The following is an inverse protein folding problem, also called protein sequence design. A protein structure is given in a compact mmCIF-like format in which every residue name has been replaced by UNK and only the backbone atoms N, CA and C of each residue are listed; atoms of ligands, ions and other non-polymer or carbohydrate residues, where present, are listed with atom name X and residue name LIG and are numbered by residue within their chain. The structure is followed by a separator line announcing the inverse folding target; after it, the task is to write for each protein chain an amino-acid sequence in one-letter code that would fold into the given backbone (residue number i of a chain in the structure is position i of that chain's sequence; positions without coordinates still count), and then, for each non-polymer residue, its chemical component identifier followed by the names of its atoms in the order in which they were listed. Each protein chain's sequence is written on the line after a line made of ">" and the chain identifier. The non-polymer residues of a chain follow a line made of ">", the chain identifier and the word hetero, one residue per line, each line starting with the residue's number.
data_IF_268509626088
#
_entry.id   IF_268509626088
#
_cell.length_a   1.000
_cell.length_b   1.000
_cell.length_c   1.000
_cell.angle_alpha   90.00
_cell.angle_beta   90.00
_cell.angle_gamma   90.00
#
_symmetry.space_group_name_H-M   'P 1'
#
loop_
_entity.id
_entity.type
_entity.pdbx_description
1 polymer ?
#
# COMPACT_ATOMS: atom_id res chain seq x y z
N UNK A 1 10.90 -5.37 6.72
CA UNK A 1 10.70 -4.83 5.41
C UNK A 1 9.79 -3.25 5.46
N UNK A 2 10.34 -2.33 5.07
CA UNK A 2 9.66 -0.56 5.48
C UNK A 2 8.17 -0.90 4.74
N UNK A 3 7.51 -0.17 5.00
CA UNK A 3 6.14 -0.47 4.86
C UNK A 3 5.69 0.14 3.50
N UNK A 4 5.05 -0.40 2.83
CA UNK A 4 4.74 0.15 1.24
C UNK A 4 3.79 1.32 1.59
N UNK A 5 4.19 2.17 0.96
CA UNK A 5 3.26 3.86 0.80
C UNK A 5 2.98 3.74 -0.53
N UNK A 6 1.58 3.19 -0.95
CA UNK A 6 0.83 3.17 -1.71
C UNK A 6 1.20 4.52 -2.00
N UNK A 7 1.11 5.64 -1.80
CA UNK A 7 0.35 6.88 -1.99
C UNK A 7 2.15 7.41 -2.93
N UNK A 8 2.45 7.04 -2.72
CA UNK A 8 4.23 7.05 -3.72
C UNK A 8 4.15 6.49 -4.94
N UNK A 9 3.11 5.76 -5.21
CA UNK A 9 3.29 5.74 -6.77
C UNK A 9 3.39 6.71 -7.52
N UNK A 10 3.77 6.72 -8.68
CA UNK A 10 3.58 7.46 -9.52
C UNK A 10 2.33 7.99 -10.37
N UNK A 11 2.19 9.22 -10.51
CA UNK A 11 0.99 9.53 -11.48
C UNK A 11 0.66 8.61 -13.15
N UNK A 12 0.09 7.97 -13.62
CA UNK A 12 -0.18 7.26 -14.33
C UNK A 12 -0.69 8.56 -15.74
N UNK A 13 0.38 8.64 -16.63
CA UNK A 13 -0.34 9.53 -17.71
C UNK A 13 -1.12 8.74 -19.03
N UNK A 14 -1.84 9.76 -19.37
CA UNK A 14 -2.66 8.85 -20.21
C UNK A 14 -1.69 8.84 -22.09
N UNK A 15 -2.63 7.69 -22.79
CA UNK A 15 -1.15 7.48 -23.71
C UNK A 15 -0.95 8.49 -24.61
N UNK A 16 -2.22 9.70 -25.35
CA UNK A 16 -2.06 10.88 -25.89
C UNK A 16 -0.77 11.42 -25.00
N UNK A 17 -0.75 12.03 -23.62
CA UNK A 17 -0.19 12.41 -22.90
C UNK A 17 1.06 12.48 -23.23
N UNK A 18 1.55 10.67 -23.02
CA UNK A 18 2.74 10.22 -23.42
C UNK A 18 3.57 10.67 -24.27
N UNK A 19 3.04 10.66 -25.58
CA UNK A 19 3.30 10.94 -26.84
C UNK A 19 3.59 12.07 -26.97
N UNK A 20 2.24 13.06 -27.00
CA UNK A 20 2.44 13.95 -26.68
C UNK A 20 3.91 14.76 -26.43
N UNK A 21 3.65 14.36 -24.88
CA UNK A 21 5.53 14.98 -24.40
C UNK A 21 6.45 14.47 -24.65
N UNK A 22 6.58 13.21 -25.09
CA UNK A 22 7.60 12.72 -26.51
C UNK A 22 7.94 13.73 -27.45
N UNK A 23 7.20 13.47 -28.10
CA UNK A 23 7.26 14.00 -29.63
C UNK A 23 7.55 15.58 -29.34
N UNK A 24 6.74 16.49 -28.36
CA UNK A 24 7.04 17.74 -28.10
C UNK A 24 8.32 17.94 -28.04
N UNK A 25 8.75 17.35 -27.08
CA UNK A 25 10.46 17.59 -26.54
C UNK A 25 11.19 17.05 -27.67
N UNK A 26 11.29 16.30 -28.12
CA UNK A 26 12.46 15.63 -29.58
C UNK A 26 12.29 16.91 -30.57
N UNK A 27 11.21 16.85 -30.85
CA UNK A 27 11.38 18.60 -31.85
C UNK A 27 12.11 19.47 -31.00
N UNK A 28 12.04 20.12 -29.99
CA UNK A 28 12.81 21.23 -29.40
C UNK A 28 14.24 20.92 -29.05
N UNK A 29 14.35 19.37 -29.02
CA UNK A 29 15.77 18.72 -28.80
C UNK A 29 16.76 19.37 -30.22
N UNK A 30 15.61 18.75 -31.41
CA UNK A 30 16.26 18.95 -32.58
C UNK A 30 16.85 19.86 -32.96
N UNK A 31 16.06 21.03 -32.47
CA UNK A 31 16.24 22.25 -33.10
C UNK A 31 17.74 22.82 -32.61
N UNK A 32 18.45 22.31 -31.60
CA UNK A 32 19.73 22.65 -30.90
C UNK A 32 20.91 21.74 -31.88
N UNK A 33 20.68 21.06 -32.97
CA UNK A 33 21.58 20.66 -34.08
C UNK A 33 21.76 21.40 -35.08
N UNK A 34 23.11 21.89 -34.86
CA UNK A 34 24.02 23.41 -36.00
C UNK A 34 24.69 22.26 -36.74
N UNK A 35 24.79 22.49 -37.70
CA UNK A 35 25.82 21.87 -39.22
C UNK A 35 25.47 22.63 -40.30
N UNK A 36 26.42 23.19 -40.73
CA UNK A 36 26.85 24.35 -42.21
C UNK A 36 26.06 23.17 -42.98
N UNK A 37 26.30 22.16 -43.34
CA UNK A 37 25.87 21.78 -44.42
C UNK A 37 24.42 21.00 -44.38
N UNK A 38 23.48 21.03 -44.89
CA UNK A 38 22.04 21.05 -44.99
C UNK A 38 21.81 19.53 -44.98
N UNK A 39 22.29 18.10 -45.65
CA UNK A 39 22.34 16.86 -45.56
C UNK A 39 22.41 16.50 -44.23
N UNK A 40 24.04 16.85 -44.04
CA UNK A 40 24.36 16.32 -42.11
C UNK A 40 23.29 16.94 -41.32
N UNK A 41 22.71 18.24 -41.13
CA UNK A 41 21.95 18.75 -40.21
C UNK A 41 20.62 18.01 -40.14
N UNK A 42 20.14 18.09 -41.37
CA UNK A 42 19.14 16.76 -41.38
C UNK A 42 19.20 15.80 -41.09
N UNK A 43 20.22 14.58 -41.55
CA UNK A 43 20.08 13.31 -40.78
C UNK A 43 20.77 13.33 -38.95
N UNK A 44 20.98 14.48 -38.75
CA UNK A 44 20.95 14.54 -37.69
C UNK A 44 20.35 14.94 -36.85
N UNK A 45 19.60 15.77 -36.94
CA UNK A 45 18.36 15.88 -36.50
C UNK A 45 17.04 14.89 -36.50
N UNK A 46 16.71 14.04 -37.93
CA UNK A 46 15.37 13.13 -37.72
C UNK A 46 16.15 11.95 -36.69
N UNK A 47 17.08 11.80 -36.73
CA UNK A 47 17.84 11.09 -35.50
C UNK A 47 18.04 11.27 -34.53
N UNK A 48 18.27 12.57 -33.66
CA UNK A 48 17.83 12.85 -32.97
C UNK A 48 16.69 13.12 -32.25
N UNK A 49 15.15 13.34 -33.31
CA UNK A 49 14.05 13.29 -32.82
C UNK A 49 13.69 11.77 -32.80
N UNK A 50 14.10 10.87 -33.04
CA UNK A 50 13.90 9.54 -33.35
C UNK A 50 14.20 8.97 -31.38
N UNK A 51 15.61 9.03 -31.47
CA UNK A 51 16.30 8.87 -30.48
C UNK A 51 15.89 9.65 -28.89
N UNK A 52 15.33 10.94 -29.14
CA UNK A 52 14.70 11.57 -27.86
C UNK A 52 13.29 11.07 -27.60
N UNK A 53 12.31 11.01 -28.60
CA UNK A 53 11.46 10.79 -28.34
C UNK A 53 10.97 9.01 -27.45
N UNK A 54 11.86 8.31 -28.70
CA UNK A 54 11.97 6.95 -27.54
C UNK A 54 12.63 7.00 -25.91
N UNK A 55 13.92 7.93 -26.02
CA UNK A 55 13.94 8.21 -24.60
C UNK A 55 12.88 8.06 -23.69
N UNK A 56 12.30 9.46 -24.11
CA UNK A 56 11.11 9.71 -23.22
C UNK A 56 9.95 9.24 -22.87
N UNK A 57 9.42 8.04 -23.84
CA UNK A 57 8.68 7.19 -23.71
C UNK A 57 9.14 6.09 -22.84
N UNK A 58 10.23 5.45 -23.29
CA UNK A 58 10.73 3.91 -22.55
C UNK A 58 10.98 4.56 -20.83
N UNK A 59 11.83 6.26 -20.37
CA UNK A 59 11.72 6.21 -19.56
C UNK A 59 10.55 6.76 -18.32
N UNK A 60 9.47 7.15 -18.93
CA UNK A 60 8.40 6.92 -18.35
C UNK A 60 7.81 5.96 -18.37
N UNK A 61 8.07 4.53 -19.12
CA UNK A 61 6.95 3.08 -19.23
C UNK A 61 8.13 2.69 -17.98
N UNK A 62 8.86 2.47 -18.14
CA UNK A 62 10.06 2.20 -16.90
C UNK A 62 9.79 3.01 -15.88
N UNK A 63 9.79 3.74 -16.00
CA UNK A 63 9.55 4.47 -14.08
C UNK A 63 8.21 4.16 -13.53
N UNK A 64 6.90 3.95 -14.28
CA UNK A 64 6.31 3.08 -13.78
C UNK A 64 6.00 1.21 -13.28
N UNK A 65 6.81 0.60 -14.30
CA UNK A 65 7.56 -0.88 -13.63
C UNK A 65 8.54 -0.55 -12.08
N UNK A 66 9.45 0.46 -12.39
CA UNK A 66 10.39 0.26 -11.02
C UNK A 66 9.84 0.65 -10.22
N UNK A 67 8.87 1.85 -10.38
CA UNK A 67 8.35 2.38 -8.54
C UNK A 67 6.57 1.75 -8.33
N UNK A 68 6.15 0.50 -8.92
CA UNK A 68 5.38 -0.16 -8.67
C UNK A 68 6.02 -0.99 -8.07
N UNK A 69 5.42 -1.32 -6.99
CA UNK A 69 6.16 -2.46 -6.01
C UNK A 69 6.17 -4.01 -6.61
N UNK A 70 7.11 -5.05 -6.13
CA UNK A 70 6.84 -6.06 -6.79
C UNK A 70 6.61 -6.79 -5.47
N UNK A 71 4.72 -7.88 -6.36
CA UNK A 71 4.02 -8.54 -5.46
C UNK A 71 4.88 -9.43 -4.42
N UNK A 72 5.98 -10.01 -5.32
CA UNK A 72 6.68 -10.91 -4.31
C UNK A 72 7.77 -10.66 -3.26
N UNK A 73 7.67 -9.23 -3.37
CA UNK A 73 8.21 -8.79 -2.11
C UNK A 73 7.20 -8.30 -0.72
N UNK A 74 6.12 -8.33 -1.60
CA UNK A 74 4.91 -7.95 -0.41
C UNK A 74 4.78 -8.80 0.91
N UNK A 75 4.37 -8.21 2.32
CA UNK A 75 3.54 -9.43 3.31
C UNK A 75 2.40 -9.94 2.46
N UNK A 76 1.86 -11.30 3.06
CA UNK A 76 0.93 -12.02 2.59
C UNK A 76 -0.51 -10.96 2.97
N UNK A 77 -0.40 -10.30 3.63
CA UNK A 77 -1.24 -9.17 3.99
C UNK A 77 -1.49 -8.36 2.86
N UNK A 78 -0.41 -7.77 2.55
CA UNK A 78 -0.26 -7.06 1.28
C UNK A 78 -0.36 -7.22 -0.04
N UNK A 79 0.19 -8.48 -0.11
CA UNK A 79 -0.59 -9.39 -1.41
C UNK A 79 -1.84 -9.73 -1.27
N UNK A 80 -2.61 -9.83 -0.64
CA UNK A 80 -3.93 -10.64 -0.44
C UNK A 80 -4.79 -9.00 -0.48
N UNK A 81 -4.27 -7.83 -0.50
CA UNK A 81 -4.20 -6.64 -0.19
C UNK A 81 -5.11 -6.44 -1.86
N UNK A 82 -4.00 -6.45 -2.60
CA UNK A 82 -3.89 -5.95 -3.30
C UNK A 82 -4.32 -6.96 -4.55
N UNK A 83 -4.63 -8.11 -4.43
CA UNK A 83 -5.20 -9.39 -5.05
C UNK A 83 -7.01 -8.58 -4.76
N UNK A 84 -7.18 -8.76 -3.80
CA UNK A 84 -8.70 -8.41 -4.00
C UNK A 84 -8.90 -6.94 -4.44
N UNK A 85 -8.53 -5.96 -4.30
CA UNK A 85 -8.76 -4.76 -4.93
C UNK A 85 -8.72 -4.60 -6.40
N UNK A 86 -7.37 -4.95 -6.89
CA UNK A 86 -7.02 -5.14 -8.20
C UNK A 86 -6.68 -5.92 -9.20
N UNK A 87 -6.60 -7.51 -8.25
CA UNK A 87 -6.15 -8.81 -9.17
C UNK A 87 -4.62 -9.01 -9.54
N UNK A 88 -3.71 -9.75 -8.68
CA UNK A 88 -2.44 -9.68 -8.92
C UNK A 88 -2.03 -10.54 -10.33
N UNK A 89 -2.93 -11.14 -11.12
CA UNK A 89 -2.62 -11.06 -12.24
C UNK A 89 -3.07 -9.99 -13.45
N UNK A 90 -3.58 -9.47 -12.95
CA UNK A 90 -4.10 -8.34 -13.88
C UNK A 90 -2.90 -7.54 -13.77
N UNK A 91 -2.12 -6.96 -12.55
CA UNK A 91 -1.35 -6.45 -11.63
C UNK A 91 0.26 -7.17 -12.74
N UNK A 92 0.25 -8.19 -12.48
CA UNK A 92 1.50 -8.71 -12.79
C UNK A 92 1.52 -8.64 -15.03
N UNK A 93 0.24 -8.70 -15.44
CA UNK A 93 0.13 -8.40 -17.07
C UNK A 93 0.33 -7.35 -17.48
N UNK A 94 -0.34 -6.15 -16.36
CA UNK A 94 -0.32 -4.77 -17.00
C UNK A 94 1.30 -3.94 -17.31
N UNK A 95 1.63 -4.40 -15.80
CA UNK A 95 3.46 -3.87 -15.89
C UNK A 95 4.09 -4.61 -16.80
N UNK A 96 4.42 -5.94 -17.21
CA UNK A 96 5.03 -6.73 -18.31
C UNK A 96 4.76 -6.57 -19.57
N UNK A 97 3.12 -5.74 -19.62
CA UNK A 97 2.58 -5.06 -20.84
C UNK A 97 3.86 -3.89 -21.37
N UNK A 98 3.65 -2.98 -20.39
CA UNK A 98 4.28 -1.60 -20.17
C UNK A 98 5.63 -2.03 -20.15
N UNK A 99 6.55 -2.68 -19.47
CA UNK A 99 7.90 -3.18 -20.08
C UNK A 99 7.87 -3.92 -21.14
N UNK A 100 7.18 -4.56 -21.76
CA UNK A 100 7.26 -5.15 -23.10
C UNK A 100 7.27 -3.91 -24.15
N UNK A 101 6.48 -3.10 -24.17
CA UNK A 101 6.71 -1.68 -24.70
C UNK A 101 7.59 -1.01 -24.31
N UNK A 102 7.83 -0.84 -23.75
CA UNK A 102 9.22 0.22 -23.56
C UNK A 102 10.85 -0.78 -24.24
N UNK A 103 10.75 -1.65 -24.48
CA UNK A 103 11.35 -2.97 -24.59
C UNK A 103 11.83 -2.13 -26.68
N UNK A 104 9.92 -2.43 -26.84
CA UNK A 104 9.94 -2.23 -28.36
C UNK A 104 10.23 -1.24 -28.68
N UNK A 105 10.03 0.26 -28.27
CA UNK A 105 10.33 1.25 -28.94
C UNK A 105 12.18 1.46 -28.53
N UNK A 106 12.55 1.11 -27.80
CA UNK A 106 13.81 1.05 -27.83
C UNK A 106 14.65 0.24 -28.92
N UNK A 107 14.07 -0.63 -28.96
CA UNK A 107 14.31 -1.59 -30.65
C UNK A 107 13.89 -0.42 -31.51
N UNK A 108 12.74 -0.33 -31.78
CA UNK A 108 12.22 0.90 -33.00
C UNK A 108 13.45 1.61 -33.27
N UNK A 109 13.58 2.41 -31.82
CA UNK A 109 14.61 3.79 -32.46
C UNK A 109 16.16 3.08 -32.50
N UNK A 110 16.28 1.71 -32.43
CA UNK A 110 17.60 1.30 -32.84
C UNK A 110 18.17 0.85 -33.96
N UNK A 111 16.91 0.25 -34.66
CA UNK A 111 16.55 -0.07 -35.89
C UNK A 111 16.40 1.40 -36.96
N UNK A 112 15.54 2.33 -36.70
CA UNK A 112 15.33 3.54 -37.23
C UNK A 112 16.94 4.35 -37.39
N UNK A 113 17.45 4.62 -36.45
CA UNK A 113 19.02 4.60 -36.27
C UNK A 113 20.36 4.23 -37.47
N UNK A 114 19.53 3.09 -37.53
CA UNK A 114 20.58 1.99 -38.41
C UNK A 114 20.35 2.41 -39.89
N UNK A 115 18.82 2.37 -40.30
CA UNK A 115 18.27 2.74 -41.27
C UNK A 115 18.55 4.19 -42.10
N UNK A 116 18.85 5.16 -41.08
CA UNK A 116 19.41 7.00 -41.61
C UNK A 116 20.64 6.67 -41.59
N UNK A 117 21.36 5.89 -40.73
CA UNK A 117 22.71 5.75 -41.21
C UNK A 117 23.12 5.31 -42.88
N UNK A 118 22.12 4.55 -43.58
CA UNK A 118 22.14 4.21 -44.55
C UNK A 118 21.55 4.65 -45.71
N UNK A 119 20.43 5.24 -45.61
CA UNK A 119 19.88 6.26 -46.37
C UNK A 119 20.95 7.50 -47.36
N UNK A 120 20.41 7.90 -47.88
CA UNK A 120 22.10 8.66 -48.85
C UNK A 120 20.56 10.28 -49.30
N UNK A 121 19.85 10.26 -49.11
CA UNK A 121 18.55 11.61 -49.32
C UNK A 121 18.11 12.36 -48.08
N UNK A 122 17.30 13.52 -48.35
CA UNK A 122 16.93 14.07 -47.20
C UNK A 122 15.25 13.47 -47.43
N UNK A 123 14.62 12.91 -48.28
CA UNK A 123 13.03 13.05 -47.85
C UNK A 123 13.56 11.51 -47.26
N UNK A 124 14.10 10.53 -47.76
CA UNK A 124 14.25 8.98 -46.48
C UNK A 124 14.12 9.24 -45.41
N UNK A 125 15.35 10.00 -44.94
CA UNK A 125 15.27 10.87 -43.51
C UNK A 125 14.05 11.13 -43.03
N UNK A 126 13.40 12.14 -43.14
CA UNK A 126 11.79 12.26 -42.78
C UNK A 126 11.09 11.18 -42.72
N UNK A 127 11.00 10.75 -44.04
CA UNK A 127 10.29 8.92 -44.47
C UNK A 127 10.40 8.24 -42.92
N UNK A 128 11.90 7.53 -42.38
CA UNK A 128 12.45 7.31 -41.62
C UNK A 128 11.51 7.65 -40.17
N UNK A 129 11.86 9.37 -39.84
CA UNK A 129 11.51 9.63 -38.38
C UNK A 129 9.84 9.26 -38.21
N UNK A 130 9.00 9.47 -39.44
CA UNK A 130 7.56 9.98 -39.39
C UNK A 130 7.69 7.80 -38.98
N UNK A 131 7.90 7.21 -39.88
CA UNK A 131 7.63 5.79 -40.07
C UNK A 131 8.11 5.22 -38.26
N UNK A 132 9.11 6.00 -37.64
CA UNK A 132 9.13 5.63 -36.45
C UNK A 132 8.34 6.14 -35.57
N UNK A 133 7.49 7.13 -35.93
CA UNK A 133 6.84 8.00 -34.80
C UNK A 133 5.66 7.47 -34.92
N UNK A 134 5.26 6.50 -36.03
CA UNK A 134 3.78 5.60 -36.18
C UNK A 134 3.61 4.43 -35.75
N UNK A 135 5.54 4.41 -35.51
CA UNK A 135 5.76 2.88 -34.67
C UNK A 135 5.59 2.56 -33.43
N UNK A 136 6.19 4.17 -33.03
CA UNK A 136 5.72 4.28 -31.49
C UNK A 136 4.19 4.41 -30.39
N UNK A 137 3.75 5.26 -31.91
CA UNK A 137 2.03 5.10 -31.61
C UNK A 137 1.45 3.99 -31.49
N UNK A 138 2.01 3.50 -32.66
CA UNK A 138 0.83 2.14 -32.39
C UNK A 138 1.06 0.99 -31.26
N UNK A 139 2.60 0.90 -30.80
CA UNK A 139 3.30 0.43 -29.24
C UNK A 139 2.43 0.97 -28.52
N UNK A 140 2.31 2.47 -27.91
CA UNK A 140 1.61 3.10 -26.81
C UNK A 140 0.03 2.66 -27.15
N UNK A 141 -0.61 2.63 -28.00
CA UNK A 141 -1.87 2.23 -28.85
C UNK A 141 -2.54 0.66 -28.16
N UNK A 142 -1.70 0.07 -28.53
CA UNK A 142 -1.47 -1.34 -28.06
C UNK A 142 -1.44 -1.59 -26.53
N UNK A 143 -0.84 -1.04 -26.01
CA UNK A 143 -0.86 -1.31 -24.60
C UNK A 143 -1.63 -0.18 -23.94
N UNK A 144 -2.45 0.70 -24.39
CA UNK A 144 -2.98 1.83 -23.96
C UNK A 144 -4.45 1.18 -22.61
N UNK A 145 -4.74 -0.16 -22.76
CA UNK A 145 -5.69 -0.72 -22.02
C UNK A 145 -5.02 -1.15 -20.67
N UNK A 146 -3.62 -1.10 -20.31
CA UNK A 146 -2.65 -1.57 -19.10
C UNK A 146 -2.10 -0.41 -18.86
N UNK A 147 -2.20 0.47 -19.66
CA UNK A 147 -1.76 2.66 -19.06
C UNK A 147 -3.24 2.33 -18.17
N UNK A 148 -4.05 2.55 -18.86
CA UNK A 148 -5.90 2.83 -18.19
C UNK A 148 -5.73 1.69 -16.74
N UNK A 149 -5.24 0.61 -16.90
CA UNK A 149 -5.62 -0.16 -15.72
C UNK A 149 -4.41 0.22 -14.50
N UNK A 150 -3.79 0.61 -15.13
CA UNK A 150 -2.63 0.84 -14.13
C UNK A 150 -2.94 2.41 -13.40
N UNK A 151 -3.29 3.20 -14.58
CA UNK A 151 -3.98 4.39 -13.72
C UNK A 151 -5.71 4.52 -12.48
N UNK A 152 -6.14 3.28 -13.12
CA UNK A 152 -7.15 3.32 -11.98
C UNK A 152 -7.10 2.37 -10.94
N UNK A 153 -5.99 1.47 -11.18
CA UNK A 153 -5.61 0.25 -10.19
C UNK A 153 -4.77 1.23 -9.22
N UNK A 154 -3.63 2.12 -9.21
CA UNK A 154 -3.27 3.63 -8.47
C UNK A 154 -4.03 3.95 -7.77
N UNK A 155 -5.39 4.64 -8.44
CA UNK A 155 -6.87 5.18 -7.72
C UNK A 155 -6.98 4.47 -6.58
N UNK A 156 -7.04 3.35 -6.36
CA UNK A 156 -7.33 2.00 -5.64
C UNK A 156 -6.73 1.55 -4.55
N UNK A 157 -5.60 1.50 -5.55
CA UNK A 157 -4.49 0.77 -4.16
C UNK A 157 -4.06 1.79 -3.31
N UNK A 158 -3.90 3.48 -3.35
CA UNK A 158 -3.55 4.69 -2.74
C UNK A 158 -4.78 4.76 -1.67
N UNK A 159 -5.97 4.00 -1.87
CA UNK A 159 -6.95 3.72 -0.49
C UNK A 159 -6.62 2.72 0.31
N UNK A 160 -5.36 1.79 0.09
CA UNK A 160 -5.56 0.75 0.92
C UNK A 160 -4.33 1.23 2.20
N UNK A 161 -4.95 0.30 3.56
CA UNK A 161 -4.15 0.69 4.78
C UNK A 161 -3.05 0.67 4.12
N UNK A 162 -2.00 0.74 5.11
CA UNK A 162 -0.73 1.24 5.04
C UNK A 162 -0.25 0.41 6.43
N UNK A 163 -0.30 -0.81 6.67
CA UNK A 163 0.14 -1.51 7.96
C UNK A 163 1.63 -2.05 7.51
N UNK A 164 2.86 -1.83 8.42
CA UNK A 164 4.12 -2.08 8.36
C UNK A 164 4.55 -3.45 9.16
N UNK A 165 4.75 -4.45 8.42
CA UNK A 165 4.83 -5.95 8.76
C UNK A 165 5.67 -6.01 9.85
N UNK A 166 6.66 -4.79 9.98
CA UNK A 166 8.01 -4.84 10.80
C UNK A 166 7.46 -4.76 11.85
N UNK A 167 6.66 -3.93 12.15
CA UNK A 167 6.48 -3.35 13.62
C UNK A 167 5.36 -3.67 14.43
N UNK A 168 5.10 -3.66 15.62
CA UNK A 168 3.80 -4.61 16.41
C UNK A 168 2.57 -4.45 16.00
N UNK A 169 1.73 -5.25 15.94
CA UNK A 169 0.48 -5.18 15.13
C UNK A 169 -0.71 -5.70 16.34
N UNK A 170 -1.49 -4.81 17.03
CA UNK A 170 -2.94 -5.41 17.92
C UNK A 170 -4.08 -4.97 16.77
N UNK A 171 -4.93 -6.59 16.66
CA UNK A 171 -6.20 -6.45 15.87
C UNK A 171 -6.91 -6.24 17.05
N UNK A 172 -7.71 -5.42 16.74
CA UNK A 172 -9.15 -5.22 17.44
C UNK A 172 -10.18 -5.87 17.13
N UNK A 173 -11.15 -6.70 18.05
CA UNK A 173 -12.30 -7.43 17.70
C UNK A 173 -13.33 -7.08 18.74
N UNK A 174 -14.65 -7.31 18.45
CA UNK A 174 -15.65 -7.58 19.41
C UNK A 174 -16.73 -7.00 18.70
N UNK A 175 -18.29 -7.33 19.17
CA UNK A 175 -19.49 -7.14 18.66
C UNK A 175 -19.22 -5.69 18.10
N UNK A 176 -20.75 -4.93 17.11
CA UNK A 176 -20.64 -4.01 17.37
C UNK A 176 -21.31 -3.11 18.29
N UNK A 177 -20.51 -1.53 18.15
CA UNK A 177 -21.18 -0.88 19.49
C UNK A 177 -20.80 -1.11 20.51
N UNK A 178 -19.24 -1.93 20.83
CA UNK A 178 -18.64 -1.90 21.93
C UNK A 178 -17.90 -0.73 22.35
N UNK A 179 -17.17 0.22 21.48
CA UNK A 179 -16.32 0.82 21.68
C UNK A 179 -15.18 0.72 21.20
N UNK A 180 -15.26 -0.25 20.09
CA UNK A 180 -13.78 -0.47 19.52
C UNK A 180 -13.28 0.84 18.66
N UNK A 181 -13.57 2.02 17.73
CA UNK A 181 -13.18 2.84 17.22
C UNK A 181 -12.61 3.88 18.22
N UNK A 182 -13.73 4.04 19.80
CA UNK A 182 -13.35 4.62 20.92
C UNK A 182 -11.82 4.39 21.09
N UNK A 183 -11.58 3.05 21.50
CA UNK A 183 -10.58 2.47 22.28
C UNK A 183 -9.57 3.02 21.21
N UNK A 184 -9.23 2.68 19.95
CA UNK A 184 -8.34 2.67 19.41
C UNK A 184 -8.05 4.47 20.02
N UNK A 185 -8.81 5.50 19.45
CA UNK A 185 -8.98 6.75 19.40
C UNK A 185 -8.13 7.15 20.97
N UNK A 186 -8.23 6.42 21.66
CA UNK A 186 -8.16 6.72 22.98
C UNK A 186 -6.43 6.45 23.46
N UNK A 187 -6.08 5.04 22.51
CA UNK A 187 -4.62 4.19 22.69
C UNK A 187 -4.10 5.44 21.50
N UNK A 188 -4.47 6.06 20.84
CA UNK A 188 -3.60 6.00 20.17
C UNK A 188 -2.80 7.91 19.90
N UNK A 189 -1.34 7.74 19.57
CA UNK A 189 -0.89 8.84 20.55
C UNK A 189 -1.34 10.51 18.46
N UNK A 190 -2.10 10.36 18.07
CA UNK A 190 -2.83 10.93 17.10
C UNK A 190 -4.01 10.59 16.27
N UNK A 191 -4.73 11.46 15.61
CA UNK A 191 -5.71 10.56 15.09
C UNK A 191 -5.93 9.32 14.27
N UNK A 192 -6.61 8.19 14.28
CA UNK A 192 -6.73 7.00 13.86
C UNK A 192 -6.73 7.39 12.10
N UNK A 193 -6.22 6.85 11.03
CA UNK A 193 -6.26 6.81 9.85
C UNK A 193 -7.18 5.87 9.42
N UNK A 194 -8.23 6.40 8.26
CA UNK A 194 -9.33 5.78 7.95
C UNK A 194 -9.26 5.05 6.02
N UNK A 195 -9.02 3.94 6.85
CA UNK A 195 -8.74 3.39 5.38
C UNK A 195 -9.21 2.18 4.68
N UNK A 196 -10.00 2.47 3.00
CA UNK A 196 -10.54 1.18 2.57
C UNK A 196 -10.16 -0.62 2.88
N UNK A 197 -11.15 -0.89 3.03
CA UNK A 197 -10.58 -2.47 3.05
C UNK A 197 -11.11 -3.31 1.95
N UNK A 198 -10.48 -3.83 0.72
CA UNK A 198 -11.15 -4.08 -0.75
C UNK A 198 -11.88 -5.60 -0.34
N UNK A 199 -12.04 -6.36 0.82
CA UNK A 199 -12.88 -7.15 1.13
C UNK A 199 -14.21 -6.76 1.51
N UNK A 200 -14.27 -6.00 1.89
CA UNK A 200 -15.74 -5.15 2.55
C UNK A 200 -15.84 -3.63 2.31
N UNK A 201 -17.31 -3.20 2.44
CA UNK A 201 -18.28 -1.96 2.35
C UNK A 201 -17.73 -0.97 3.49
N UNK A 202 -16.58 -2.12 4.47
CA UNK A 202 -16.91 -0.92 5.94
C UNK A 202 -15.16 -0.43 5.73
N UNK A 203 -14.80 0.65 6.73
CA UNK A 203 -13.55 1.12 6.31
C UNK A 203 -12.79 0.41 7.73
N UNK A 204 -11.33 0.77 7.56
CA UNK A 204 -10.79 0.35 8.66
C UNK A 204 -9.89 1.18 9.44
N UNK A 205 -10.09 1.26 10.85
CA UNK A 205 -9.49 2.40 11.67
C UNK A 205 -8.37 1.42 11.54
N UNK A 206 -7.22 2.94 11.78
CA UNK A 206 -5.72 1.99 11.80
C UNK A 206 -5.01 3.78 12.95
N UNK A 207 -5.20 2.87 13.99
CA UNK A 207 -4.75 3.73 15.25
C UNK A 207 -3.06 3.33 15.37
N UNK A 208 -2.02 4.29 16.07
CA UNK A 208 -0.67 4.00 16.72
C UNK A 208 -0.51 4.50 17.69
N UNK A 209 0.27 4.03 18.42
CA UNK A 209 0.72 5.03 19.62
C UNK A 209 2.49 4.24 19.56
N UNK A 210 3.61 5.44 20.46
CA UNK A 210 4.91 4.69 20.39
C UNK A 210 5.13 4.42 21.80
N UNK A 211 5.84 3.09 21.87
CA UNK A 211 6.47 3.04 23.32
C UNK A 211 8.22 2.80 22.82
N UNK A 212 8.80 3.45 23.79
CA UNK A 212 10.49 3.64 23.64
C UNK A 212 10.95 3.28 22.06
N UNK A 213 10.34 4.54 21.05
CA UNK A 213 11.19 4.60 19.77
C UNK A 213 10.20 3.65 19.08
N UNK A 214 9.42 2.64 19.59
CA UNK A 214 8.86 1.74 18.72
C UNK A 214 7.27 1.25 18.31
N UNK A 215 6.69 1.53 17.01
CA UNK A 215 5.77 2.16 16.75
C UNK A 215 4.60 0.66 17.08
N UNK A 216 3.46 1.02 17.74
CA UNK A 216 2.55 -0.27 17.85
C UNK A 216 1.40 0.25 16.92
N UNK A 217 0.99 -0.46 16.30
CA UNK A 217 -0.18 -0.16 15.15
C UNK A 217 -1.15 -0.56 15.64
N UNK A 218 -2.38 -0.55 15.73
CA UNK A 218 -4.02 -0.98 16.44
C UNK A 218 -4.69 -1.25 14.83
N UNK A 219 -5.20 -2.14 14.51
CA UNK A 219 -6.53 -2.09 13.56
C UNK A 219 -7.88 -2.46 14.14
N UNK A 220 -8.65 -1.79 13.91
CA UNK A 220 -10.26 -2.19 14.01
C UNK A 220 -10.72 -2.45 13.01
N UNK A 221 -11.69 -3.64 13.01
CA UNK A 221 -11.93 -4.54 11.81
C UNK A 221 -13.13 -4.61 11.56
N UNK A 222 -13.96 -3.89 11.63
CA UNK A 222 -15.80 -3.12 11.62
C UNK A 222 -16.41 -4.43 10.43
N UNK A 223 -17.04 -5.23 10.46
CA UNK A 223 -17.72 -6.13 9.51
C UNK A 223 -16.73 -7.51 9.27
N UNK A 224 -15.79 -7.39 9.64
CA UNK A 224 -14.77 -8.46 9.70
C UNK A 224 -15.05 -9.22 11.22
N UNK A 225 -14.67 -9.02 12.26
CA UNK A 225 -14.47 -9.34 13.64
C UNK A 225 -15.11 -9.10 14.98
N UNK A 226 -16.53 -9.02 13.81
CA UNK A 226 -17.54 -8.06 15.10
C UNK A 226 -19.19 -8.92 14.96
N UNK A 227 -19.19 -10.06 14.10
CA UNK A 227 -20.69 -11.11 13.58
C UNK A 227 -19.90 -11.99 13.92
N UNK A 228 -20.91 -13.27 14.01
CA UNK A 228 -20.76 -14.50 14.11
C UNK A 228 -20.29 -15.30 12.38
N UNK A 229 -19.01 -16.24 12.84
CA UNK A 229 -18.27 -16.62 11.22
C UNK A 229 -19.70 -17.36 9.93
N UNK A 230 -20.71 -17.80 10.70
CA UNK A 230 -21.77 -18.88 10.19
C UNK A 230 -21.92 -17.29 8.67
N UNK A 231 -21.95 -16.25 8.90
CA UNK A 231 -22.46 -14.99 8.84
C UNK A 231 -21.58 -14.48 7.11
N UNK A 232 -20.54 -15.09 7.23
CA UNK A 232 -19.29 -14.55 6.67
C UNK A 232 -19.29 -15.28 4.78
N UNK A 233 -18.90 -14.31 3.98
CA UNK A 233 -18.59 -15.18 2.73
C UNK A 233 -16.70 -15.55 2.77
N UNK A 234 -16.63 -15.93 1.77
CA UNK A 234 -15.36 -16.10 1.24
C UNK A 234 -14.49 -15.63 1.24
N UNK A 235 -14.33 -14.11 0.64
CA UNK A 235 -13.93 -13.31 0.59
C UNK A 235 -13.38 -12.81 2.20
N UNK A 236 -14.16 -12.10 3.04
CA UNK A 236 -14.37 -12.16 3.83
C UNK A 236 -13.42 -12.96 5.20
N UNK A 237 -13.44 -14.49 4.80
CA UNK A 237 -12.70 -15.38 5.82
C UNK A 237 -10.79 -14.89 4.79
N UNK A 238 -10.92 -14.75 3.28
CA UNK A 238 -9.74 -14.28 3.09
C UNK A 238 -9.27 -13.02 3.76
N UNK A 239 -9.92 -12.72 3.95
CA UNK A 239 -9.55 -10.95 4.52
C UNK A 239 -9.17 -11.32 6.67
N UNK A 240 -9.99 -12.15 6.62
CA UNK A 240 -9.45 -12.68 8.47
C UNK A 240 -8.19 -13.61 8.41
N UNK A 241 -8.03 -14.00 7.24
CA UNK A 241 -6.58 -15.21 7.36
C UNK A 241 -5.71 -13.95 7.15
N UNK A 242 -5.84 -13.14 6.50
CA UNK A 242 -4.97 -12.16 5.60
C UNK A 242 -4.33 -11.75 7.37
N UNK A 243 -5.60 -10.74 8.50
CA UNK A 243 -5.40 -10.37 9.54
C UNK A 243 -4.63 -10.95 10.82
N UNK A 244 -4.72 -12.22 10.69
CA UNK A 244 -4.23 -13.72 11.12
C UNK A 244 -2.78 -13.45 11.32
N UNK A 245 -2.19 -12.85 9.86
CA UNK A 245 -0.80 -13.26 9.65
C UNK A 245 0.15 -11.92 9.76
N UNK A 246 -0.77 -10.74 10.51
CA UNK A 246 0.15 -9.37 10.58
C UNK A 246 0.09 -9.21 12.14
N UNK A 247 -1.25 -9.75 13.12
CA UNK A 247 -1.07 -9.24 14.51
C UNK A 247 -0.92 -10.07 15.26
N UNK A 248 0.13 -9.52 16.19
CA UNK A 248 0.76 -10.06 17.23
C UNK A 248 0.26 -10.37 18.31
N UNK A 249 -1.05 -9.47 18.81
CA UNK A 249 -2.04 -9.61 19.74
C UNK A 249 -3.32 -9.47 19.15
N UNK A 250 -4.26 -10.11 19.49
CA UNK A 250 -5.65 -9.83 19.32
C UNK A 250 -6.07 -8.98 20.72
N UNK A 251 -6.57 -8.13 20.84
CA UNK A 251 -7.01 -7.31 21.69
C UNK A 251 -8.87 -7.00 21.46
N UNK A 252 -9.85 -8.42 22.09
CA UNK A 252 -11.12 -8.40 22.09
C UNK A 252 -11.93 -7.33 23.14
N UNK A 253 -12.75 -6.54 23.15
CA UNK A 253 -13.49 -5.69 23.22
C UNK A 253 -14.40 -6.45 24.25
N UNK A 254 -15.09 -6.48 24.99
CA UNK A 254 -16.04 -6.73 25.76
C UNK A 254 -17.17 -5.62 26.31
N UNK A 255 -17.98 -4.89 25.88
CA UNK A 255 -19.59 -4.60 26.66
C UNK A 255 -20.49 -5.38 27.70
N UNK A 256 -20.64 -5.50 28.95
CA UNK A 256 -21.36 -5.96 29.78
C UNK A 256 -21.80 -4.91 30.41
N UNK A 257 -22.22 -3.88 30.04
CA UNK A 257 -23.01 -2.95 30.52
C UNK A 257 -24.95 -3.14 30.02
N UNK A 258 -25.43 -2.57 31.08
CA UNK A 258 -27.14 -2.94 30.94
C UNK A 258 -27.67 -2.70 29.85
N UNK A 259 -27.00 -1.90 28.92
CA UNK A 259 -27.73 -1.27 27.68
C UNK A 259 -26.69 -1.18 26.28
N UNK A 260 -26.07 -2.48 26.63
CA UNK A 260 -25.16 -3.29 25.28
C UNK A 260 -25.96 -3.81 24.53
N UNK A 261 -25.77 -3.54 22.72
CA UNK A 261 -26.36 -3.68 21.87
C UNK A 261 -26.32 -5.33 21.38
N UNK A 262 -25.29 -5.88 22.14
CA UNK A 262 -25.11 -7.12 21.92
C UNK A 262 -25.19 -7.75 23.29
N UNK A 263 -25.86 -9.24 23.44
CA UNK A 263 -25.91 -9.86 24.76
C UNK A 263 -24.35 -10.12 25.18
N UNK A 264 -24.31 -10.29 26.47
CA UNK A 264 -23.31 -10.81 27.00
C UNK A 264 -22.85 -12.01 26.54
N UNK A 265 -23.83 -13.07 26.12
CA UNK A 265 -23.42 -14.36 25.96
C UNK A 265 -23.28 -14.25 24.47
N UNK A 266 -23.90 -13.40 23.27
CA UNK A 266 -23.23 -13.54 22.20
C UNK A 266 -21.95 -13.15 21.89
N UNK A 267 -21.16 -11.78 22.95
CA UNK A 267 -20.25 -11.69 22.67
C UNK A 267 -18.98 -12.62 23.38
N UNK A 268 -19.65 -13.68 24.02
CA UNK A 268 -18.57 -14.33 24.89
C UNK A 268 -18.53 -15.79 23.69
N UNK A 269 -19.54 -15.96 22.63
CA UNK A 269 -19.91 -16.91 21.58
C UNK A 269 -19.22 -16.23 20.58
N UNK A 270 -19.03 -15.14 20.37
CA UNK A 270 -18.07 -14.33 19.15
C UNK A 270 -16.39 -14.49 19.62
N UNK A 271 -16.27 -14.42 21.05
CA UNK A 271 -14.99 -14.87 21.44
C UNK A 271 -14.40 -15.80 21.06
N UNK A 272 -15.08 -17.02 21.16
CA UNK A 272 -15.01 -18.29 21.28
C UNK A 272 -14.55 -18.43 19.64
N UNK A 273 -15.01 -18.19 18.86
CA UNK A 273 -15.12 -18.27 17.00
C UNK A 273 -13.98 -17.30 16.89
N UNK A 274 -14.03 -16.27 17.26
CA UNK A 274 -12.33 -15.77 17.06
C UNK A 274 -11.03 -16.12 17.55
N UNK A 275 -11.24 -16.77 18.39
CA UNK A 275 -10.18 -16.83 19.43
C UNK A 275 -9.47 -18.41 18.53
N UNK A 276 -10.76 -19.15 18.37
CA UNK A 276 -10.58 -20.36 16.99
C UNK A 276 -10.08 -20.03 15.78
N UNK A 277 -10.06 -18.86 15.59
CA UNK A 277 -9.72 -18.95 14.17
C UNK A 277 -8.20 -18.16 14.41
N UNK A 278 -7.91 -17.74 15.42
CA UNK A 278 -6.15 -16.60 15.62
C UNK A 278 -6.04 -17.55 16.93
N UNK A 279 -5.64 -19.04 16.76
CA UNK A 279 -4.99 -19.41 18.03
C UNK A 279 -3.94 -19.64 17.68
N UNK A 280 -2.80 -19.67 17.33
CA UNK A 280 -1.62 -19.15 17.63
C UNK A 280 -1.03 -17.84 18.62
N UNK A 281 -2.00 -16.73 18.33
CA UNK A 281 -1.68 -15.45 19.03
C UNK A 281 -2.34 -15.49 20.41
N UNK A 282 -1.63 -14.40 21.32
CA UNK A 282 -1.85 -14.24 22.61
C UNK A 282 -3.56 -13.47 22.53
N UNK A 283 -4.43 -13.39 23.21
CA UNK A 283 -5.64 -12.59 23.60
C UNK A 283 -5.99 -12.29 24.68
N UNK A 284 -5.94 -10.54 24.62
CA UNK A 284 -6.55 -9.44 25.88
C UNK A 284 -8.29 -9.42 25.82
N UNK A 285 -8.50 -10.00 26.63
CA UNK A 285 -9.94 -9.31 26.97
C UNK A 285 -10.06 -8.01 27.72
N UNK A 286 -10.59 -7.28 27.27
CA UNK A 286 -10.75 -5.77 27.63
C UNK A 286 -12.60 -5.75 27.90
N UNK A 287 -12.56 -5.25 29.04
CA UNK A 287 -13.93 -4.68 29.28
C UNK A 287 -14.01 -2.85 28.96
N UNK A 288 -15.05 -2.46 28.25
CA UNK A 288 -15.08 -0.95 27.52
C UNK A 288 -16.08 -0.40 28.68
N UNK A 289 -16.43 0.60 28.40
CA UNK A 289 -17.08 1.88 29.45
C UNK A 289 -16.94 1.38 31.15
N UNK A 290 -15.90 0.83 31.79
CA UNK A 290 -15.29 1.09 32.94
C UNK A 290 -16.68 2.16 33.23
N UNK A 291 -16.86 3.07 33.44
CA UNK A 291 -17.14 4.50 33.86
C UNK A 291 -18.62 4.36 34.19
N UNK A 292 -19.31 3.43 33.55
CA UNK A 292 -20.82 2.44 33.72
C UNK A 292 -21.20 1.93 34.35
N UNK A 293 -20.02 0.84 35.07
CA UNK A 293 -20.32 -0.11 35.78
C UNK A 293 -19.90 0.15 37.38
N UNK A 294 -20.38 -0.88 38.26
CA UNK A 294 -19.82 -0.47 39.81
C UNK A 294 -18.38 -1.18 39.95
N UNK A 295 -17.90 -0.71 40.39
CA UNK A 295 -15.74 -1.08 40.37
C UNK A 295 -16.06 -2.43 41.22
N UNK A 296 -16.80 -2.86 42.05
CA UNK A 296 -16.85 -4.46 42.36
C UNK A 296 -17.04 -5.28 40.90
N UNK A 297 -17.64 -4.78 40.18
CA UNK A 297 -18.15 -6.08 38.77
C UNK A 297 -17.17 -6.16 38.09
N UNK A 298 -15.88 -5.44 37.85
CA UNK A 298 -14.85 -5.35 36.81
C UNK A 298 -13.61 -5.74 37.98
N UNK A 299 -13.66 -5.76 39.37
CA UNK A 299 -12.69 -6.57 40.27
C UNK A 299 -11.69 -7.88 39.54
N UNK A 300 -10.95 -7.91 39.28
CA UNK A 300 -9.80 -8.49 38.48
C UNK A 300 -9.63 -8.49 36.99
N UNK A 301 -10.28 -7.35 36.27
CA UNK A 301 -10.36 -7.62 34.78
C UNK A 301 -9.61 -6.71 34.63
N UNK A 302 -9.60 -6.85 33.00
CA UNK A 302 -8.91 -5.37 32.57
C UNK A 302 -9.91 -4.54 32.26
N UNK A 303 -10.18 -3.54 32.21
CA UNK A 303 -11.43 -2.65 32.44
C UNK A 303 -10.77 -1.16 31.64
N UNK A 304 -11.52 -0.34 31.30
CA UNK A 304 -11.06 1.30 30.25
C UNK A 304 -12.64 1.90 30.43
N UNK A 305 -12.20 2.90 30.10
CA UNK A 305 -13.15 3.78 29.72
C UNK A 305 -12.66 4.97 28.92
N UNK A 306 -12.91 4.93 27.56
CA UNK A 306 -12.30 5.73 26.67
C UNK A 306 -13.15 7.23 27.00
N UNK A 307 -14.19 7.46 27.81
CA UNK A 307 -14.60 8.87 27.95
C UNK A 307 -13.77 9.16 29.21
N UNK A 308 -13.61 8.58 30.16
CA UNK A 308 -12.96 9.17 31.21
C UNK A 308 -11.32 9.09 30.86
N UNK A 309 -10.51 8.03 30.37
CA UNK A 309 -9.26 7.98 30.09
C UNK A 309 -9.13 6.67 31.17
N UNK A 310 -9.78 6.15 32.05
CA UNK A 310 -9.49 5.43 33.01
C UNK A 310 -9.17 4.24 32.41
N UNK A 311 -7.65 2.85 32.94
CA UNK A 311 -7.07 2.62 32.01
C UNK A 311 -6.49 2.26 31.34
N UNK A 312 -6.39 3.28 30.80
CA UNK A 312 -6.41 3.29 28.79
C UNK A 312 -4.51 2.75 28.61
N UNK A 313 -3.53 3.86 29.83
CA UNK A 313 -2.58 3.24 30.15
C UNK A 313 -2.29 2.45 30.63
N UNK A 314 -2.17 2.01 31.75
CA UNK A 314 -2.26 0.57 31.52
C UNK A 314 -2.48 -0.28 31.03
N UNK A 315 -3.79 -0.59 30.16
CA UNK A 315 -3.72 -0.88 29.10
C UNK A 315 -2.96 -1.40 27.71
N UNK A 316 -2.28 -0.06 27.89
CA UNK A 316 -1.29 0.61 26.70
C UNK A 316 -0.03 -0.62 26.85
N UNK A 317 0.49 -0.61 28.25
CA UNK A 317 1.71 -1.19 28.79
C UNK A 317 1.76 -2.57 29.17
N UNK A 318 0.17 -3.07 29.70
CA UNK A 318 0.03 -5.11 29.07
C UNK A 318 0.74 -5.28 27.70
N UNK A 319 -0.41 -4.25 26.49
CA UNK A 319 0.01 -4.37 25.25
C UNK A 319 1.65 -4.89 24.60
N UNK A 320 2.07 -4.02 24.99
CA UNK A 320 3.77 -3.71 25.11
C UNK A 320 4.05 -4.81 25.84
N UNK A 321 3.70 -5.29 27.13
CA UNK A 321 4.38 -6.32 27.73
C UNK A 321 4.35 -7.95 27.07
N UNK A 322 3.08 -8.05 26.46
CA UNK A 322 2.41 -9.11 26.28
C UNK A 322 3.07 -9.09 24.36
N UNK A 323 3.40 -8.18 23.63
CA UNK A 323 4.57 -8.31 22.66
C UNK A 323 5.73 -8.62 22.83
N UNK A 324 6.29 -8.61 24.04
CA UNK A 324 7.54 -8.90 24.65
C UNK A 324 8.45 -7.32 23.45
N UNK A 325 8.33 -6.85 23.99
CA UNK A 325 9.15 -5.44 23.83
C UNK A 325 10.68 -5.38 24.44
N UNK A 326 10.29 -6.04 25.17
CA UNK A 326 11.53 -6.11 26.21
C UNK A 326 12.90 -7.13 25.95
N UNK A 327 13.08 -7.79 24.70
CA UNK A 327 13.65 -8.35 23.99
C UNK A 327 14.40 -7.87 22.66
N UNK A 328 13.50 -6.61 22.69
CA UNK A 328 14.61 -5.87 21.48
C UNK A 328 16.28 -5.29 21.72
N UNK A 329 16.53 -6.13 21.70
CA UNK A 329 18.70 -5.78 21.78
C UNK A 329 18.66 -4.07 21.24
N UNK A 330 19.25 -2.87 21.95
CA UNK A 330 18.84 -1.94 21.55
C UNK A 330 19.98 -1.96 20.38
N UNK A 331 18.94 -1.95 18.77
CA UNK A 331 19.58 -1.73 17.14
C UNK A 331 20.41 -0.80 16.80
N UNK A 332 21.23 -0.07 17.79
CA UNK A 332 22.60 0.61 18.21
C UNK A 332 23.91 -0.54 18.90
N UNK A 333 22.79 -1.33 19.54
CA UNK A 333 24.42 -2.32 20.29
C UNK A 333 25.25 -1.41 21.29
N UNK A 334 24.72 -0.56 21.43
CA UNK A 334 25.54 0.20 22.25
C UNK A 334 25.79 -0.28 23.69
N UNK A 335 27.40 -0.55 24.32
CA UNK A 335 27.68 -0.53 25.33
C UNK A 335 27.03 -0.29 26.44
N UNK A 336 26.55 -0.61 27.84
CA UNK A 336 25.69 -0.35 28.80
C UNK A 336 26.48 1.01 29.28
N UNK A 337 27.85 1.45 29.12
CA UNK A 337 28.56 2.54 29.64
C UNK A 337 28.63 3.82 29.05
N UNK A 338 28.02 3.49 27.53
CA UNK A 338 27.79 4.50 26.07
C UNK A 338 27.38 5.68 26.77
N UNK A 339 28.22 7.19 27.00
CA UNK A 339 26.82 7.96 27.11
C UNK A 339 25.69 8.52 26.74
N UNK A 340 24.81 8.44 26.91
CA UNK A 340 23.45 9.02 26.26
C UNK A 340 23.18 10.41 26.37
N UNK A 341 24.48 11.04 26.76
CA UNK A 341 23.97 12.68 26.37
C UNK A 341 23.93 13.23 25.01
N UNK A 342 24.54 12.31 24.36
CA UNK A 342 24.96 12.98 22.71
C UNK A 342 23.55 12.97 21.41
N UNK A 343 22.77 12.60 22.30
CA UNK A 343 21.50 11.92 21.22
C UNK A 343 20.34 12.76 21.17
N UNK A 344 20.31 14.29 21.78
CA UNK A 344 19.39 15.35 21.79
C UNK A 344 19.08 15.63 21.06
#
# INVERSE_FOLDING_TARGET
>A
MASIEWRKIPTVLKTDEILDKAFXKASKQSDTVEDPDKYHRVRXQMNKMVQSAASIIDSTLIAYVERWPSLNALSDFDQAXVDAAVGSDNYRKSLGAIQWGAERVRSIAGETQRKILRLRDIDGFHQARRAAYGRFSSIIDQISPEIDWLGEARDTLRKLPSIDSSEPCIVVAGSPNVGKSALISSLSSGEPEIAAYPFTTKQLHLGHFIHRRRKYQMVDTPGLLDRPMSERNNIEMQAIAALENIGDVLLFLIDSTANATTSLEEQMNLLEEVTGLISERPIIIVHSKSDLHEKRSLEDKVAVSSITGEGIEELRQTLVEMIGADDISDPLNLPEDWPRSDLD
#
